data_IF_099177876113
#
_entry.id   IF_099177876113
#
_cell.length_a   1.000
_cell.length_b   1.000
_cell.length_c   1.000
_cell.angle_alpha   90.00
_cell.angle_beta   90.00
_cell.angle_gamma   90.00
#
_symmetry.space_group_name_H-M   'P 1'
#
loop_
_entity.id
_entity.type
_entity.pdbx_description
1 polymer ?
#
# COMPACT_ATOMS: atom_id res chain seq x y z
N UNK A 1 20.81 -6.96 -14.60
CA UNK A 1 19.94 -6.32 -15.28
C UNK A 1 19.04 -6.91 -16.54
N UNK A 2 17.63 -6.31 -16.20
CA UNK A 2 16.90 -6.61 -16.93
C UNK A 2 16.80 -7.35 -18.31
N UNK A 3 17.91 -6.65 -19.33
CA UNK A 3 18.47 -6.68 -20.37
C UNK A 3 19.42 -8.10 -20.15
N UNK A 4 19.96 -8.35 -19.49
CA UNK A 4 20.77 -9.66 -18.89
C UNK A 4 20.14 -10.54 -19.11
N UNK A 5 19.09 -10.70 -18.57
CA UNK A 5 17.77 -11.92 -18.23
C UNK A 5 17.31 -11.69 -19.61
N UNK A 6 17.02 -11.15 -20.17
CA UNK A 6 16.44 -11.62 -21.46
C UNK A 6 17.78 -11.70 -22.89
N UNK A 7 18.60 -12.01 -22.54
CA UNK A 7 19.67 -12.11 -23.55
C UNK A 7 19.86 -13.63 -22.98
N UNK A 8 19.63 -13.94 -21.74
CA UNK A 8 19.74 -15.27 -21.97
C UNK A 8 18.34 -16.02 -22.01
N UNK A 9 17.21 -15.59 -22.47
CA UNK A 9 15.97 -16.40 -22.56
C UNK A 9 14.86 -16.39 -21.30
N UNK A 10 15.21 -15.32 -20.26
CA UNK A 10 14.50 -15.17 -19.15
C UNK A 10 13.47 -13.93 -19.46
N UNK A 11 12.34 -14.07 -18.86
CA UNK A 11 11.38 -12.96 -17.78
C UNK A 11 11.43 -12.78 -16.70
N UNK A 12 11.45 -11.81 -16.38
CA UNK A 12 11.88 -11.38 -14.91
C UNK A 12 10.73 -10.49 -14.40
N UNK A 13 9.46 -11.59 -13.83
CA UNK A 13 8.53 -10.94 -13.01
C UNK A 13 8.54 -10.92 -11.62
N UNK A 14 7.58 -9.72 -11.14
CA UNK A 14 7.76 -9.34 -9.58
C UNK A 14 6.75 -9.15 -9.19
N UNK A 15 6.30 -9.78 -7.69
CA UNK A 15 5.61 -9.44 -7.37
C UNK A 15 5.29 -8.73 -5.65
N UNK A 16 4.89 -7.29 -5.29
CA UNK A 16 5.23 -6.69 -4.76
C UNK A 16 4.11 -6.87 -3.68
N UNK A 17 4.59 -7.01 -2.43
CA UNK A 17 3.67 -7.11 -1.45
C UNK A 17 3.89 -5.28 -0.35
N UNK A 18 3.30 -4.30 -0.59
CA UNK A 18 3.07 -3.28 -0.07
C UNK A 18 2.97 -2.63 1.09
N UNK A 19 3.56 -2.48 1.96
CA UNK A 19 3.14 -2.14 3.61
C UNK A 19 2.97 -0.84 4.35
N UNK A 20 2.55 -0.30 4.52
CA UNK A 20 2.44 1.19 4.98
C UNK A 20 1.53 1.28 6.50
N UNK A 21 1.76 3.00 7.15
CA UNK A 21 0.96 2.82 8.26
C UNK A 21 0.48 4.04 8.32
N UNK A 22 -1.02 4.13 8.73
CA UNK A 22 -1.73 4.97 8.61
C UNK A 22 -1.75 5.60 9.96
N UNK A 23 -1.64 7.36 10.00
CA UNK A 23 -1.50 7.98 11.04
C UNK A 23 -2.52 9.08 11.35
N UNK A 24 -2.54 9.15 12.67
CA UNK A 24 -3.44 10.67 12.68
C UNK A 24 -3.20 11.98 11.84
N UNK A 25 -2.12 12.14 12.33
CA UNK A 25 -0.86 13.02 11.81
C UNK A 25 0.13 12.88 11.15
N UNK A 26 1.19 13.69 10.44
CA UNK A 26 2.38 13.32 10.43
C UNK A 26 3.26 14.47 10.92
N UNK A 27 2.66 15.27 11.76
CA UNK A 27 3.19 15.43 13.02
C UNK A 27 3.21 14.57 14.26
N UNK A 28 4.62 14.23 14.92
CA UNK A 28 3.80 12.80 15.72
C UNK A 28 4.03 13.99 17.45
N UNK A 29 3.28 13.25 18.05
CA UNK A 29 3.20 13.46 19.33
C UNK A 29 5.02 13.15 20.36
N UNK A 30 4.91 13.74 22.19
CA UNK A 30 5.84 12.97 22.65
C UNK A 30 6.42 11.66 22.59
N UNK A 31 4.90 11.36 22.60
CA UNK A 31 4.97 9.78 22.60
C UNK A 31 5.26 9.30 21.26
N UNK A 32 5.68 9.71 20.29
CA UNK A 32 5.51 9.22 18.85
C UNK A 32 4.50 9.43 17.43
N UNK A 33 4.44 8.70 16.77
CA UNK A 33 3.26 8.57 15.72
C UNK A 33 1.78 8.08 16.34
N UNK A 34 0.95 8.44 16.27
CA UNK A 34 -0.39 8.31 16.63
C UNK A 34 -0.98 7.45 15.52
N UNK A 35 -1.05 6.25 16.05
CA UNK A 35 -1.70 4.92 14.20
C UNK A 35 -2.94 5.28 14.74
N UNK A 36 -4.16 5.10 12.79
CA UNK A 36 -5.47 5.44 12.86
C UNK A 36 -6.54 4.41 13.78
N UNK A 37 -5.75 3.15 13.99
CA UNK A 37 -6.29 2.33 14.81
C UNK A 37 -5.34 1.40 15.20
N UNK A 38 -6.06 0.77 16.10
CA UNK A 38 -5.61 -0.58 17.13
C UNK A 38 -6.01 -1.75 16.24
N UNK A 39 -6.01 -2.26 14.97
CA UNK A 39 -6.87 -3.24 14.67
C UNK A 39 -5.23 -4.29 14.01
N UNK A 40 -5.50 -5.43 14.16
CA UNK A 40 -4.05 -6.42 14.10
C UNK A 40 -4.63 -6.93 13.02
N UNK A 41 -3.83 -8.56 12.70
CA UNK A 41 -3.54 -9.34 11.22
C UNK A 41 -4.55 -9.71 10.84
N UNK A 42 -5.68 -8.97 9.96
CA UNK A 42 -6.81 -9.30 9.05
C UNK A 42 -8.06 -9.37 9.67
N UNK A 43 -7.78 -8.11 10.77
CA UNK A 43 -9.08 -8.11 11.35
C UNK A 43 -10.02 -6.91 10.49
N UNK A 44 -11.04 -7.71 10.76
CA UNK A 44 -12.53 -6.69 9.64
C UNK A 44 -13.01 -5.86 11.27
N UNK A 45 -12.49 -4.45 10.98
CA UNK A 45 -13.42 -3.89 11.30
C UNK A 45 -14.56 -2.72 10.65
N UNK A 46 -15.87 -3.00 10.57
CA UNK A 46 -17.02 -2.69 9.98
C UNK A 46 -16.89 -1.14 10.32
N UNK A 47 -16.91 -0.61 9.46
CA UNK A 47 -17.02 1.11 9.51
C UNK A 47 -15.40 1.51 10.04
N UNK A 48 -14.92 1.02 10.29
CA UNK A 48 -13.31 1.41 10.67
C UNK A 48 -12.62 2.42 9.69
N UNK A 49 -11.84 3.18 9.61
CA UNK A 49 -11.45 4.25 9.11
C UNK A 49 -10.23 3.55 8.20
N UNK A 50 -9.71 2.41 8.10
CA UNK A 50 -8.82 1.66 7.62
C UNK A 50 -9.10 0.83 6.36
N UNK A 51 -10.57 0.05 6.99
CA UNK A 51 -10.91 -0.79 6.08
C UNK A 51 -11.78 0.09 4.80
N UNK A 52 -12.03 1.21 5.06
CA UNK A 52 -12.76 2.33 4.20
C UNK A 52 -11.85 3.16 3.74
N UNK A 53 -10.24 3.43 3.88
CA UNK A 53 -9.37 3.78 2.87
C UNK A 53 -8.82 2.58 2.31
N UNK A 54 -8.59 1.25 2.78
CA UNK A 54 -8.19 0.52 1.28
C UNK A 54 -8.86 -0.12 0.73
N UNK A 55 -10.40 0.74 0.93
CA UNK A 55 -11.40 -0.47 -0.42
C UNK A 55 -11.04 0.95 -1.11
N UNK A 56 -11.27 2.73 -0.86
CA UNK A 56 -10.98 3.96 -1.94
C UNK A 56 -9.30 3.92 -2.66
N UNK A 57 -8.83 3.22 -2.12
CA UNK A 57 -7.01 3.33 -2.57
C UNK A 57 -7.32 1.94 -3.79
N UNK A 58 -7.89 0.86 -3.15
CA UNK A 58 -7.63 -0.73 -4.73
C UNK A 58 -8.47 0.14 -5.76
N UNK A 59 -9.95 0.30 -5.47
CA UNK A 59 -10.47 1.54 -6.43
C UNK A 59 -9.70 2.37 -7.25
N UNK A 60 -9.32 3.11 -6.80
CA UNK A 60 -8.28 4.21 -7.24
C UNK A 60 -7.05 3.52 -8.46
N UNK A 61 -6.79 2.43 -8.09
CA UNK A 61 -5.84 1.86 -8.22
C UNK A 61 -6.08 1.06 -9.62
N UNK A 62 -7.53 0.02 -9.18
CA UNK A 62 -8.19 -0.05 -10.34
C UNK A 62 -8.80 0.65 -11.65
N UNK A 63 -9.34 1.73 -11.39
CA UNK A 63 -9.44 2.95 -12.29
C UNK A 63 -7.97 3.26 -12.96
N UNK A 64 -7.00 2.93 -12.19
CA UNK A 64 -5.33 3.62 -13.08
C UNK A 64 -4.90 2.09 -13.53
N UNK A 65 -5.98 1.31 -13.55
CA UNK A 65 -5.03 0.03 -14.51
C UNK A 65 -4.45 -0.94 -13.67
N UNK A 66 -4.17 -0.47 -12.47
CA UNK A 66 -3.37 -1.03 -11.60
C UNK A 66 -4.15 -2.68 -10.94
N UNK A 67 -3.79 -3.60 -11.04
CA UNK A 67 -4.64 -4.74 -10.71
C UNK A 67 -3.81 -5.21 -9.33
N UNK A 68 -5.12 -5.03 -8.06
CA UNK A 68 -4.61 -5.27 -6.86
C UNK A 68 -4.92 -6.83 -6.50
N UNK A 69 -4.39 -7.71 -5.67
CA UNK A 69 -4.07 -8.87 -5.57
C UNK A 69 -5.01 -9.34 -4.02
N UNK A 70 -4.65 -8.62 -2.98
CA UNK A 70 -4.91 -8.70 -1.65
C UNK A 70 -4.55 -7.38 -1.29
N UNK A 71 -5.66 -7.03 0.19
CA UNK A 71 -5.76 -6.00 0.99
C UNK A 71 -6.01 -6.05 2.61
N UNK A 72 -5.04 -6.01 3.32
CA UNK A 72 -5.44 -6.51 4.62
C UNK A 72 -5.17 -5.28 5.93
N UNK A 73 -5.48 -5.23 7.07
CA UNK A 73 -4.72 -4.82 8.29
C UNK A 73 -3.39 -5.89 8.24
N UNK A 74 -2.30 -5.32 8.85
CA UNK A 74 -1.16 -5.87 9.09
C UNK A 74 -1.05 -6.20 10.83
N UNK A 75 -0.18 -6.46 11.28
CA UNK A 75 0.29 -6.69 12.83
C UNK A 75 0.57 -5.88 13.41
N UNK A 76 0.85 -4.90 13.16
CA UNK A 76 0.90 -3.46 13.53
C UNK A 76 -0.37 -2.36 13.82
N UNK A 77 -0.48 -1.90 14.87
CA UNK A 77 -1.51 -0.56 15.25
C UNK A 77 -1.25 0.15 14.19
N UNK A 78 -2.38 0.36 13.08
CA UNK A 78 -2.36 1.48 11.80
C UNK A 78 -1.82 0.46 10.28
N UNK A 79 -0.83 -0.54 10.71
CA UNK A 79 -0.38 -1.07 9.48
C UNK A 79 -1.07 -1.87 8.49
N UNK A 80 -0.90 -1.56 7.25
CA UNK A 80 -1.94 -1.89 6.43
C UNK A 80 -0.94 -2.46 5.41
N UNK A 81 -1.83 -3.02 4.63
CA UNK A 81 -1.13 -4.14 3.41
C UNK A 81 -1.93 -4.16 1.94
N UNK A 82 -1.08 -3.62 0.78
CA UNK A 82 -1.95 -4.13 -0.16
C UNK A 82 -1.13 -4.74 -1.30
N UNK A 83 -1.75 -6.00 -1.95
CA UNK A 83 -1.04 -6.57 -2.78
C UNK A 83 -1.04 -6.16 -4.58
N UNK A 84 -0.37 -5.83 -5.47
CA UNK A 84 -0.76 -5.98 -6.58
C UNK A 84 -0.37 -7.17 -6.88
N UNK A 85 -1.07 -7.52 -8.46
CA UNK A 85 -0.74 -8.35 -8.92
C UNK A 85 0.51 -8.73 -9.75
N UNK A 86 1.54 -9.68 -9.66
CA UNK A 86 2.53 -9.88 -10.71
C UNK A 86 2.66 -9.01 -11.72
N UNK A 87 3.76 -8.25 -11.89
CA UNK A 87 3.75 -7.92 -13.55
C UNK A 87 5.14 -7.99 -13.59
N UNK A 88 5.99 -7.67 -14.92
CA UNK A 88 7.38 -7.35 -15.31
C UNK A 88 8.37 -6.48 -14.34
N UNK A 89 9.51 -6.59 -14.09
CA UNK A 89 10.08 -5.80 -13.00
C UNK A 89 10.04 -4.77 -13.45
N UNK A 90 10.08 -3.98 -14.81
CA UNK A 90 9.93 -2.61 -14.87
C UNK A 90 8.52 -2.37 -14.75
N UNK A 91 7.45 -2.50 -14.90
CA UNK A 91 6.11 -2.11 -14.73
C UNK A 91 6.01 -2.49 -13.16
N UNK A 92 6.32 -3.55 -12.47
CA UNK A 92 5.97 -3.72 -11.20
C UNK A 92 6.97 -2.22 -10.39
N UNK A 93 8.07 -2.06 -10.61
CA UNK A 93 8.78 -0.40 -10.14
C UNK A 93 8.01 0.60 -10.23
N UNK A 94 7.23 0.75 -11.78
CA UNK A 94 6.50 1.91 -12.23
C UNK A 94 4.82 1.93 -11.22
N UNK A 95 4.69 1.11 -11.01
CA UNK A 95 3.39 0.28 -10.10
C UNK A 95 3.36 0.96 -8.63
N UNK A 96 4.43 0.47 -8.33
CA UNK A 96 4.90 1.12 -7.11
C UNK A 96 5.15 2.53 -6.73
N UNK A 97 5.81 2.86 -7.55
CA UNK A 97 5.63 4.25 -7.68
C UNK A 97 4.09 5.48 -7.66
N UNK A 98 3.43 4.59 -8.73
CA UNK A 98 2.38 5.24 -8.76
C UNK A 98 0.86 4.76 -7.80
N UNK A 99 1.51 3.50 -7.01
CA UNK A 99 0.78 2.63 -5.56
C UNK A 99 1.16 4.11 -4.51
N UNK A 100 2.17 4.46 -4.03
CA UNK A 100 2.81 5.01 -3.21
C UNK A 100 1.95 6.56 -3.54
N UNK A 101 1.65 7.31 -4.70
CA UNK A 101 1.07 8.47 -4.78
C UNK A 101 -0.31 8.09 -4.46
N UNK A 102 -1.20 7.15 -5.15
CA UNK A 102 -2.68 6.92 -4.83
C UNK A 102 -3.13 6.79 -3.32
N UNK A 103 -1.98 5.85 -2.58
CA UNK A 103 -1.66 5.54 -1.36
C UNK A 103 -2.41 7.30 -0.01
N UNK A 104 -1.28 8.09 -0.83
CA UNK A 104 -1.02 9.32 -0.31
C UNK A 104 -1.80 10.43 -0.08
N UNK A 105 -2.56 10.15 -2.04
CA UNK A 105 -3.88 11.27 -2.21
C UNK A 105 -4.70 10.64 -1.73
N UNK A 106 -5.36 9.54 -1.40
CA UNK A 106 -6.80 8.85 -0.61
C UNK A 106 -6.02 9.16 0.96
N UNK A 107 -5.23 9.19 1.52
CA UNK A 107 -5.01 10.07 3.20
C UNK A 107 -5.32 11.20 2.97
N UNK A 108 -4.99 12.12 1.97
CA UNK A 108 -4.92 13.31 2.05
C UNK A 108 -6.39 13.83 1.75
N UNK A 109 -7.58 13.08 1.43
CA UNK A 109 -8.84 13.39 1.09
C UNK A 109 -9.40 12.52 2.77
N UNK A 110 -8.60 11.78 3.30
CA UNK A 110 -10.03 11.08 4.80
C UNK A 110 -9.20 11.75 5.59
N UNK A 111 -8.09 12.99 5.55
CA UNK A 111 -7.97 13.34 6.36
C UNK A 111 -6.74 12.69 7.53
N UNK A 112 -5.78 11.91 7.03
CA UNK A 112 -5.04 10.92 7.44
C UNK A 112 -3.77 10.84 6.89
N UNK A 113 -2.27 10.44 7.57
CA UNK A 113 -1.14 10.79 7.05
C UNK A 113 -1.42 9.17 6.63
N UNK A 114 -0.57 8.96 5.57
CA UNK A 114 0.37 7.52 5.15
C UNK A 114 1.72 7.64 4.71
N UNK A 115 2.26 6.90 5.72
CA UNK A 115 3.73 6.65 5.33
C UNK A 115 4.54 5.56 5.43
N UNK A 116 5.58 5.63 4.63
CA UNK A 116 6.58 4.47 4.14
C UNK A 116 7.20 4.12 4.75
N UNK A 117 7.96 4.79 5.66
CA UNK A 117 8.83 4.64 6.65
C UNK A 117 9.15 3.40 7.21
N UNK A 118 10.24 2.33 7.38
CA UNK A 118 10.55 1.92 7.99
C UNK A 118 10.40 1.57 9.94
#
# INVERSE_FOLDING_TARGET
>A
TLAKAADAGFTFYTHPEIEFYLLKSSSYGPNGPEPVDSAGYFDNVPGGTAHDFRRRSVRMLEDLGISVEYSHHEAGPGQNEIDLRYADALATADNIMTFRTVIKEVAIEQGVYATFMP
#
